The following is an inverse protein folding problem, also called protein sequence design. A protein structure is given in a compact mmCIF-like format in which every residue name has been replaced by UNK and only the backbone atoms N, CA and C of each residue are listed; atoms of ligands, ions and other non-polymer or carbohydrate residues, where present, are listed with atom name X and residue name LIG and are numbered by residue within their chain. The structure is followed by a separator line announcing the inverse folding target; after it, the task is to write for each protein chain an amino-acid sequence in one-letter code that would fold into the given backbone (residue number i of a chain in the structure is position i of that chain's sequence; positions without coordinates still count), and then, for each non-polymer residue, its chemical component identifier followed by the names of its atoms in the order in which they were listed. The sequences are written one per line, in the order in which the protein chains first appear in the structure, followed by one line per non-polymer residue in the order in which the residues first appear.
data_IF_280685037744
#
_entry.id   IF_280685037744
#
_cell.length_a   1.000
_cell.length_b   1.000
_cell.length_c   1.000
_cell.angle_alpha   90.00
_cell.angle_beta   90.00
_cell.angle_gamma   90.00
#
_symmetry.space_group_name_H-M   'P 1'
#
loop_
_entity.id
_entity.type
_entity.pdbx_description
1 polymer ?
#
# COMPACT_ATOMS: atom_id res chain seq x y z
N UNK A 1 0.61 -0.11 23.42
CA UNK A 1 0.02 0.22 22.30
C UNK A 1 1.05 -0.20 21.09
N UNK A 2 1.33 -1.06 19.78
CA UNK A 2 2.35 -1.15 19.11
C UNK A 2 2.84 -0.17 18.78
N UNK A 3 4.39 -0.37 18.59
CA UNK A 3 4.92 0.64 17.86
C UNK A 3 4.68 0.89 16.31
N UNK A 4 4.14 2.10 15.90
CA UNK A 4 3.95 2.26 14.42
C UNK A 4 5.16 3.25 13.68
N UNK A 5 5.97 2.85 12.73
CA UNK A 5 7.02 3.72 11.78
C UNK A 5 6.03 4.04 10.83
N UNK A 6 6.62 5.43 10.06
CA UNK A 6 5.93 5.78 9.20
C UNK A 6 7.05 6.94 8.56
N UNK A 7 6.85 6.23 6.70
CA UNK A 7 7.67 6.64 6.20
C UNK A 7 6.75 7.39 5.10
N UNK A 8 7.60 8.68 4.46
CA UNK A 8 6.83 9.05 3.00
C UNK A 8 8.06 8.90 1.96
N UNK A 9 7.33 8.57 0.73
CA UNK A 9 8.13 8.42 -0.28
C UNK A 9 9.40 8.09 -0.24
N UNK A 10 10.61 8.42 -0.39
CA UNK A 10 11.89 7.89 -0.82
C UNK A 10 12.55 7.57 0.79
N UNK A 11 11.88 7.93 1.77
CA UNK A 11 11.92 7.44 3.45
C UNK A 11 11.73 5.95 3.48
N UNK A 12 11.08 4.83 3.16
CA UNK A 12 10.87 3.55 2.96
C UNK A 12 12.68 3.44 2.92
N UNK A 13 12.84 3.91 1.38
CA UNK A 13 14.42 3.68 1.44
C UNK A 13 15.41 3.50 1.92
N UNK A 14 15.61 4.70 2.60
CA UNK A 14 16.15 5.25 3.36
C UNK A 14 16.24 4.94 4.66
N UNK A 15 15.10 4.73 5.35
CA UNK A 15 15.32 4.36 6.90
C UNK A 15 14.92 2.77 7.40
N UNK A 16 14.33 1.97 6.56
CA UNK A 16 14.13 0.90 6.60
C UNK A 16 14.99 -0.10 5.78
N UNK A 17 14.63 0.10 4.46
CA UNK A 17 15.76 -0.84 3.10
C UNK A 17 17.18 -1.08 3.44
N UNK A 18 17.06 0.00 3.06
CA UNK A 18 19.17 0.62 3.21
C UNK A 18 19.68 0.09 4.32
N UNK A 19 19.32 0.00 5.85
CA UNK A 19 19.99 -0.32 7.28
C UNK A 19 19.75 -1.43 7.25
N UNK A 20 18.72 -1.92 6.40
CA UNK A 20 18.68 -3.58 6.27
C UNK A 20 19.18 -4.06 5.00
N UNK A 21 20.01 -3.34 4.53
CA UNK A 21 20.75 -4.02 3.47
C UNK A 21 19.98 -4.24 2.30
N UNK A 22 19.04 -4.08 1.95
CA UNK A 22 18.04 -4.42 1.02
C UNK A 22 18.16 -3.35 -0.18
N UNK A 23 19.06 -3.55 -1.15
CA UNK A 23 19.09 -3.12 -2.55
C UNK A 23 17.56 -3.18 -3.44
N UNK A 24 17.08 -2.55 -4.00
CA UNK A 24 15.48 -3.10 -4.62
C UNK A 24 15.97 -3.21 -5.95
N UNK A 25 17.34 -2.44 -6.47
CA UNK A 25 17.69 -2.89 -7.95
C UNK A 25 17.89 -3.87 -8.00
N UNK A 26 18.62 -5.38 -7.21
CA UNK A 26 18.59 -6.62 -7.20
C UNK A 26 17.23 -7.44 -6.72
N UNK A 27 16.25 -6.88 -6.55
CA UNK A 27 15.30 -7.35 -6.61
C UNK A 27 14.02 -6.86 -7.20
N UNK A 28 13.63 -5.67 -8.02
CA UNK A 28 12.62 -5.13 -8.81
C UNK A 28 13.33 -4.65 -9.95
N UNK A 29 12.91 -4.73 -11.33
CA UNK A 29 13.41 -3.97 -12.09
C UNK A 29 13.14 -2.37 -12.13
N UNK A 30 12.05 -1.72 -11.62
CA UNK A 30 11.76 -0.16 -11.23
C UNK A 30 11.61 -0.19 -9.53
N UNK A 31 12.13 0.81 -9.22
CA UNK A 31 11.85 1.70 -7.65
C UNK A 31 10.26 1.67 -7.48
N UNK A 32 9.45 1.29 -6.81
CA UNK A 32 7.87 2.01 -6.20
C UNK A 32 8.69 3.18 -5.42
N UNK A 33 7.81 4.03 -5.26
CA UNK A 33 7.61 5.20 -4.91
C UNK A 33 5.98 5.59 -3.85
N UNK A 34 6.19 4.56 -2.80
CA UNK A 34 4.20 5.04 -2.49
C UNK A 34 4.45 6.43 -1.49
N UNK A 35 3.05 7.22 -2.06
CA UNK A 35 2.86 8.44 -0.97
C UNK A 35 3.09 8.18 0.32
N UNK A 36 2.74 7.35 1.09
CA UNK A 36 3.08 6.70 2.55
C UNK A 36 3.32 4.93 2.65
N UNK A 37 4.32 4.74 3.87
CA UNK A 37 4.25 3.63 4.29
C UNK A 37 4.09 3.38 5.79
N UNK A 38 3.43 2.60 6.38
CA UNK A 38 2.86 2.52 7.77
C UNK A 38 3.35 1.09 8.13
N UNK A 39 4.95 0.74 9.31
CA UNK A 39 5.19 -0.15 9.70
C UNK A 39 4.68 -0.51 10.57
N UNK A 40 3.71 -1.96 11.19
CA UNK A 40 3.35 -2.21 12.65
C UNK A 40 4.58 -2.99 13.07
N UNK A 41 5.46 -2.35 14.00
CA UNK A 41 7.00 -3.54 14.04
C UNK A 41 6.45 -4.67 14.80
N UNK A 42 5.18 -4.39 15.37
CA UNK A 42 4.65 -5.54 16.22
C UNK A 42 4.30 -6.83 15.76
N UNK A 43 3.68 -6.17 14.48
CA UNK A 43 2.92 -7.28 13.39
C UNK A 43 3.88 -8.09 12.07
N UNK A 44 4.45 -7.73 12.07
CA UNK A 44 5.70 -7.12 10.76
C UNK A 44 4.69 -7.21 9.87
N UNK A 45 3.99 -5.94 9.86
CA UNK A 45 2.86 -5.54 8.49
C UNK A 45 2.90 -4.33 8.43
N UNK A 46 3.62 -4.21 7.11
CA UNK A 46 3.53 -2.94 6.25
C UNK A 46 2.18 -2.63 5.22
N UNK A 47 1.73 -1.20 6.04
CA UNK A 47 0.76 -0.79 4.91
C UNK A 47 1.32 -0.02 4.11
N UNK A 48 1.20 -0.10 2.66
CA UNK A 48 1.85 0.63 1.76
C UNK A 48 0.18 1.67 1.17
N UNK A 49 -0.05 3.20 1.13
CA UNK A 49 -0.84 4.21 1.39
C UNK A 49 -1.00 4.74 0.43
N UNK A 50 -1.83 4.37 -0.64
CA UNK A 50 -1.71 5.47 -1.92
C UNK A 50 -3.14 6.40 -1.81
N UNK A 51 -2.67 8.36 -1.68
CA UNK A 51 -4.29 9.31 -1.71
C UNK A 51 -5.14 9.39 -3.44
N UNK A 52 -6.12 9.48 -3.15
CA UNK A 52 -6.52 9.91 -4.69
C UNK A 52 -7.80 10.55 -4.36
N UNK A 53 -7.61 12.25 -4.98
CA UNK A 53 -8.36 13.06 -4.29
C UNK A 53 -9.50 13.68 -5.44
N UNK A 54 -8.97 13.77 -6.84
CA UNK A 54 -9.65 13.84 -7.74
C UNK A 54 -9.64 12.96 -9.04
N UNK A 55 -10.53 13.83 -10.09
CA UNK A 55 -10.03 13.12 -11.46
C UNK A 55 -8.61 13.49 -12.88
N UNK A 56 -8.34 14.28 -11.95
CA UNK A 56 -7.44 15.51 -13.08
C UNK A 56 -6.31 14.41 -13.23
N UNK A 57 -6.27 13.21 -13.19
CA UNK A 57 -5.18 11.82 -13.42
C UNK A 57 -6.49 11.32 -14.71
N UNK A 58 -5.93 11.32 -16.01
CA UNK A 58 -6.62 10.34 -16.93
C UNK A 58 -6.38 9.49 -16.88
N UNK A 59 -5.50 8.73 -15.66
CA UNK A 59 -4.81 7.35 -15.30
C UNK A 59 -5.71 6.68 -14.15
N UNK A 60 -6.51 7.52 -13.33
CA UNK A 60 -6.94 6.92 -12.06
C UNK A 60 -7.70 5.45 -12.60
N UNK A 61 -8.17 5.08 -13.73
CA UNK A 61 -8.84 3.80 -13.29
C UNK A 61 -7.73 2.66 -13.70
N UNK A 62 -6.46 2.83 -14.28
CA UNK A 62 -5.12 2.55 -14.76
C UNK A 62 -4.57 1.92 -13.10
N UNK A 63 -4.37 3.51 -12.80
CA UNK A 63 -3.99 3.59 -10.89
C UNK A 63 -4.78 2.18 -10.59
N UNK A 64 -5.87 2.33 -10.21
CA UNK A 64 -6.83 1.06 -9.36
C UNK A 64 -6.83 0.04 -9.75
N UNK A 65 -6.50 -0.12 -11.09
CA UNK A 65 -6.53 -1.41 -11.73
C UNK A 65 -5.07 -2.27 -11.35
N UNK A 66 -3.86 -1.30 -11.09
CA UNK A 66 -2.64 -1.47 -10.84
C UNK A 66 -2.29 -2.01 -9.83
N UNK A 67 -3.05 -2.00 -8.96
CA UNK A 67 -2.81 -2.05 -7.57
C UNK A 67 -2.72 -3.43 -7.04
N UNK A 68 -3.08 -4.83 -7.77
CA UNK A 68 -2.41 -5.80 -7.49
C UNK A 68 -1.05 -6.31 -7.63
N UNK A 69 -0.51 -5.71 -9.09
CA UNK A 69 0.74 -5.90 -9.66
C UNK A 69 1.48 -5.00 -8.29
N UNK A 70 1.45 -4.01 -8.42
CA UNK A 70 2.16 -2.71 -7.04
C UNK A 70 1.82 -3.77 -6.08
N UNK A 71 0.85 -4.02 -5.35
CA UNK A 71 1.00 -5.51 -4.28
C UNK A 71 2.28 -6.45 -4.53
N UNK A 72 2.02 -7.32 -4.98
CA UNK A 72 2.97 -8.18 -5.63
C UNK A 72 4.51 -7.95 -5.54
N UNK A 73 4.91 -6.52 -6.34
CA UNK A 73 5.49 -6.16 -5.91
C UNK A 73 6.46 -6.12 -4.63
N UNK A 74 5.38 -5.42 -3.79
CA UNK A 74 6.10 -4.73 -2.61
C UNK A 74 6.44 -5.99 -1.34
N UNK A 75 5.32 -6.83 -1.82
CA UNK A 75 5.49 -8.15 -0.99
C UNK A 75 6.77 -9.15 -1.69
N UNK A 76 7.40 -8.71 -3.09
CA UNK A 76 7.92 -9.02 -3.25
C UNK A 76 9.74 -8.67 -2.81
N UNK A 77 9.60 -7.26 -2.48
CA UNK A 77 10.49 -6.39 -2.38
C UNK A 77 10.50 -6.15 -0.50
N UNK A 78 9.64 -6.82 -0.03
CA UNK A 78 10.12 -6.85 1.54
C UNK A 78 10.09 -8.57 2.02
N UNK A 79 9.52 -9.55 1.35
CA UNK A 79 9.94 -10.95 1.33
C UNK A 79 11.34 -11.38 2.38
N UNK A 80 12.31 -10.67 1.94
CA UNK A 80 14.03 -10.45 2.51
C UNK A 80 13.86 -10.64 4.08
N UNK A 81 12.81 -9.13 4.21
CA UNK A 81 12.41 -8.93 5.86
C UNK A 81 11.63 -10.02 6.67
N UNK A 82 10.65 -10.80 6.16
CA UNK A 82 9.67 -11.23 6.59
C UNK A 82 8.49 -10.22 7.13
N UNK A 83 8.50 -9.45 6.33
CA UNK A 83 7.45 -8.48 6.71
C UNK A 83 6.31 -8.90 5.70
N UNK A 84 5.27 -9.20 5.54
CA UNK A 84 4.18 -9.06 5.45
C UNK A 84 3.45 -7.45 4.98
N UNK A 85 2.69 -7.78 3.26
CA UNK A 85 2.58 -6.24 2.93
C UNK A 85 0.76 -6.06 2.42
N UNK A 86 0.48 -5.06 3.20
CA UNK A 86 -1.04 -4.61 2.79
C UNK A 86 -0.97 -3.74 1.69
N UNK A 87 -1.54 -3.11 0.54
CA UNK A 87 -1.80 -1.95 -0.47
C UNK A 87 -3.27 -1.82 -0.30
N UNK A 88 -3.12 -0.10 0.31
CA UNK A 88 -4.34 0.09 0.36
C UNK A 88 -4.55 1.71 -0.01
N UNK A 89 -5.60 2.16 -0.85
CA UNK A 89 -6.05 3.52 -1.25
C UNK A 89 -6.91 4.59 -0.37
N UNK A 90 -6.54 5.79 0.24
CA UNK A 90 -7.76 6.59 0.77
C UNK A 90 -7.92 7.26 -0.14
N UNK A 91 -9.22 7.07 -0.50
CA UNK A 91 -9.99 7.41 -1.48
C UNK A 91 -10.84 9.54 -1.42
N UNK A 92 -11.04 10.18 -2.15
CA UNK A 92 -12.06 11.07 -1.59
C UNK A 92 -13.66 10.60 -2.04
N UNK A 93 -14.39 11.28 -1.80
CA UNK A 93 -15.85 10.87 -1.72
C UNK A 93 -15.87 11.12 -3.49
N UNK A 94 -15.33 11.51 -4.38
CA UNK A 94 -15.54 11.77 -5.61
C UNK A 94 -15.68 10.52 -6.06
N UNK A 95 -14.63 9.13 -5.82
CA UNK A 95 -14.77 7.63 -6.28
C UNK A 95 -15.91 6.85 -6.03
N UNK A 96 -17.08 7.73 -5.44
CA UNK A 96 -18.76 6.93 -4.78
C UNK A 96 -19.56 6.88 -5.90
N UNK A 97 -18.91 7.37 -7.07
CA UNK A 97 -19.76 7.87 -8.31
C UNK A 97 -19.74 6.10 -8.75
N UNK A 98 -20.96 5.65 -9.44
CA UNK A 98 -21.66 4.46 -10.25
C UNK A 98 -20.37 3.75 -10.82
N UNK A 99 -19.82 4.86 -11.74
CA UNK A 99 -18.64 4.49 -12.41
C UNK A 99 -17.25 3.45 -11.73
N UNK A 100 -17.53 3.60 -10.83
CA UNK A 100 -16.49 2.93 -10.34
C UNK A 100 -16.06 1.63 -9.29
N UNK A 101 -17.68 1.21 -8.93
CA UNK A 101 -17.60 0.25 -8.71
C UNK A 101 -17.41 -1.32 -9.26
N UNK A 102 -16.89 -1.10 -10.34
CA UNK A 102 -16.54 -2.62 -10.47
C UNK A 102 -15.01 -2.57 -10.41
N UNK A 103 -14.12 -1.61 -10.66
CA UNK A 103 -13.00 -1.60 -9.96
C UNK A 103 -12.69 -1.04 -8.66
N UNK A 104 -13.47 -0.69 -8.02
CA UNK A 104 -13.20 -1.02 -6.46
C UNK A 104 -13.86 -2.19 -6.18
N UNK A 105 -14.58 -3.11 -6.71
CA UNK A 105 -15.15 -4.47 -6.72
C UNK A 105 -13.38 -5.28 -6.82
N UNK A 106 -13.17 -5.03 -7.59
CA UNK A 106 -11.57 -5.79 -8.54
C UNK A 106 -10.52 -5.31 -7.00
N UNK A 107 -10.47 -4.05 -6.90
CA UNK A 107 -9.43 -3.55 -5.67
C UNK A 107 -9.33 -4.79 -4.83
N UNK A 108 -11.14 -5.11 -4.17
CA UNK A 108 -11.18 -6.16 -2.74
C UNK A 108 -10.65 -7.41 -3.67
N UNK A 109 -11.01 -7.35 -4.61
CA UNK A 109 -10.87 -9.32 -5.16
C UNK A 109 -9.81 -9.69 -5.02
N UNK A 110 -8.81 -8.60 -5.26
CA UNK A 110 -7.12 -8.68 -5.16
C UNK A 110 -6.46 -8.60 -4.07
N UNK A 111 -7.35 -8.85 -3.26
CA UNK A 111 -6.37 -8.23 -2.14
C UNK A 111 -5.64 -6.76 -1.57
N UNK A 112 -6.40 -6.31 -2.46
CA UNK A 112 -5.62 -4.64 -2.27
C UNK A 112 -7.17 -4.19 -1.26
N UNK A 113 -7.00 -2.81 -0.78
CA UNK A 113 -7.88 -2.63 0.16
C UNK A 113 -7.72 -1.00 -0.39
N UNK A 114 -9.34 -0.36 0.05
CA UNK A 114 -9.68 1.20 -0.27
C UNK A 114 -10.35 1.28 1.38
N UNK A 115 -10.32 2.88 1.53
CA UNK A 115 -10.92 3.66 2.32
C UNK A 115 -11.46 4.79 1.87
N UNK A 116 -12.54 5.92 2.21
CA UNK A 116 -12.72 6.65 2.07
C UNK A 116 -12.60 7.58 3.01
N UNK A 117 -11.67 8.83 3.01
CA UNK A 117 -11.43 10.13 3.19
C UNK A 117 -10.47 9.88 3.98
N UNK A 118 -10.52 8.87 5.49
CA UNK A 118 -9.40 8.44 6.21
C UNK A 118 -8.78 6.74 6.29
N UNK A 119 -8.06 6.78 6.93
CA UNK A 119 -7.05 4.94 7.18
C UNK A 119 -7.93 4.86 8.62
N UNK A 120 -8.76 3.37 8.61
CA UNK A 120 -8.73 3.46 10.35
C UNK A 120 -7.69 3.16 10.85
N UNK A 121 -7.56 3.39 12.22
CA UNK A 121 -6.17 2.92 12.73
C UNK A 121 -6.34 1.42 13.15
N UNK A 122 -7.42 0.77 13.67
CA UNK A 122 -7.48 -0.95 13.81
C UNK A 122 -7.17 -1.38 12.28
N UNK A 123 -7.38 -0.77 11.25
CA UNK A 123 -6.85 -1.72 9.87
C UNK A 123 -4.91 -1.65 9.76
N UNK A 124 -4.16 -1.07 10.35
CA UNK A 124 -2.95 -1.17 11.21
C UNK A 124 -2.19 -2.10 11.80
N UNK A 125 -3.48 -2.35 13.07
CA UNK A 125 -3.35 -2.90 14.08
C UNK A 125 -3.64 -4.92 14.11
N UNK A 126 -4.20 -5.10 12.76
CA UNK A 126 -4.83 -6.48 12.39
C UNK A 126 -3.76 -7.22 11.25
N UNK A 127 -3.40 -8.07 12.13
CA UNK A 127 -2.63 -9.34 11.27
C UNK A 127 -3.34 -9.86 10.41
N UNK A 128 -3.14 -10.20 9.06
CA UNK A 128 -3.36 -10.72 8.18
C UNK A 128 -3.50 -12.55 8.75
N UNK A 129 -4.30 -12.65 9.47
CA UNK A 129 -5.01 -14.10 9.89
C UNK A 129 -6.00 -14.23 10.36
N UNK A 130 -7.35 -13.74 9.27
CA UNK A 130 -8.52 -14.96 9.26
C UNK A 130 -8.55 -15.38 7.52
N UNK A 131 -7.88 -15.70 7.47
CA UNK A 131 -8.61 -17.41 6.87
C UNK A 131 -7.86 -18.62 6.60
#
# INVERSE_FOLDING_TARGET
MGTLEYYQKNELYKKLLEPNKIDYSKILSRKLLPDEAILSIKDKVLCIVERKSHENTRFVYEDLQACNFRNQQYKKLFAPLDIAVKYVYILSDYFRKKEYKDVLDYVKSVGCYYFFNKLPMEFLDCPENLQ
#
